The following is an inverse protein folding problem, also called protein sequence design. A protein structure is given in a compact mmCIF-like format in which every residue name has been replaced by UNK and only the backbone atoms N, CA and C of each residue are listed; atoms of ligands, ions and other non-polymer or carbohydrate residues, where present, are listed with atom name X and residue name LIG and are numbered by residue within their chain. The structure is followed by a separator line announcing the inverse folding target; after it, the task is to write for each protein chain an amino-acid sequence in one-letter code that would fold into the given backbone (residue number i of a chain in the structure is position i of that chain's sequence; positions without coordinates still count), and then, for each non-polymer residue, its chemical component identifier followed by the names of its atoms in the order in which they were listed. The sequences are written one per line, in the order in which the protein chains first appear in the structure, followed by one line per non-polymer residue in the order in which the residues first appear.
data_IF_906386663082
#
_entry.id   IF_906386663082
#
_cell.length_a   1.000
_cell.length_b   1.000
_cell.length_c   1.000
_cell.angle_alpha   90.00
_cell.angle_beta   90.00
_cell.angle_gamma   90.00
#
_symmetry.space_group_name_H-M   'P 1'
#
loop_
_entity.id
_entity.type
_entity.pdbx_description
1 polymer ?
#
# COMPACT_ATOMS: atom_id res chain seq x y z
N UNK A 1 -25.45 24.52 -8.43
CA UNK A 1 -25.97 23.24 -7.57
C UNK A 1 -26.09 22.44 -9.25
N UNK A 2 -27.08 22.41 -10.24
CA UNK A 2 -27.36 21.76 -10.99
C UNK A 2 -25.76 21.60 -11.84
N UNK A 3 -25.61 22.81 -11.87
CA UNK A 3 -24.09 22.22 -13.22
C UNK A 3 -22.75 21.35 -12.53
N UNK A 4 -23.10 21.21 -11.21
CA UNK A 4 -22.12 20.32 -10.38
C UNK A 4 -22.53 19.05 -10.41
N UNK A 5 -24.22 18.97 -10.48
CA UNK A 5 -24.49 17.76 -10.71
C UNK A 5 -24.13 17.22 -11.91
N UNK A 6 -24.72 18.19 -13.39
CA UNK A 6 -24.25 17.64 -14.40
C UNK A 6 -22.60 17.40 -14.67
N UNK A 7 -21.70 17.87 -14.29
CA UNK A 7 -20.38 17.29 -13.98
C UNK A 7 -20.00 16.44 -13.27
N UNK A 8 -20.92 15.67 -12.50
CA UNK A 8 -20.91 14.44 -11.60
C UNK A 8 -21.20 13.13 -12.56
N UNK A 9 -22.01 14.03 -12.93
CA UNK A 9 -23.07 12.56 -14.05
C UNK A 9 -21.91 12.28 -15.21
N UNK A 10 -21.04 13.71 -16.01
CA UNK A 10 -20.30 13.18 -16.88
C UNK A 10 -19.22 12.21 -16.71
N UNK A 11 -18.67 13.29 -15.19
CA UNK A 11 -17.65 11.98 -14.86
C UNK A 11 -17.69 10.71 -14.56
N UNK A 12 -19.07 10.17 -14.40
CA UNK A 12 -19.58 8.85 -13.63
C UNK A 12 -19.86 8.08 -14.71
N UNK A 13 -20.17 8.83 -16.19
CA UNK A 13 -20.70 8.03 -17.18
C UNK A 13 -20.04 8.38 -18.68
N UNK A 14 -18.84 8.54 -19.00
CA UNK A 14 -17.79 9.72 -19.39
C UNK A 14 -17.79 8.92 -20.72
N UNK A 15 -17.82 7.64 -20.81
CA UNK A 15 -18.21 6.67 -21.87
C UNK A 15 -19.65 6.89 -22.54
N UNK A 16 -20.09 6.34 -21.91
CA UNK A 16 -21.66 7.11 -22.69
C UNK A 16 -22.23 8.33 -22.49
N UNK A 17 -21.35 9.24 -22.00
CA UNK A 17 -21.53 10.71 -22.70
C UNK A 17 -20.82 10.54 -23.53
N UNK A 18 -20.04 10.20 -24.18
CA UNK A 18 -18.75 10.37 -25.29
C UNK A 18 -19.85 9.75 -26.61
N UNK A 19 -20.54 8.61 -26.72
CA UNK A 19 -21.50 8.43 -27.74
C UNK A 19 -22.50 9.58 -27.79
N UNK A 20 -22.83 10.70 -27.51
CA UNK A 20 -23.93 11.98 -27.81
C UNK A 20 -23.15 12.38 -28.73
N UNK A 21 -24.01 13.65 -29.22
CA UNK A 21 -24.03 15.06 -29.59
C UNK A 21 -22.93 16.38 -29.06
N UNK A 22 -23.65 16.01 -28.01
CA UNK A 22 -22.93 17.29 -27.19
C UNK A 22 -21.41 16.92 -26.78
N UNK A 23 -21.28 15.27 -26.77
CA UNK A 23 -19.78 15.56 -26.42
C UNK A 23 -18.99 15.73 -27.61
N UNK A 24 -19.41 15.08 -28.97
CA UNK A 24 -18.65 15.91 -30.33
C UNK A 24 -18.48 17.21 -30.67
N UNK A 25 -19.60 17.65 -29.72
CA UNK A 25 -19.41 19.29 -30.10
C UNK A 25 -19.01 19.92 -28.70
N UNK A 26 -18.58 19.32 -28.00
CA UNK A 26 -17.95 20.68 -26.76
C UNK A 26 -16.60 21.11 -26.96
N UNK A 27 -16.14 22.31 -26.45
CA UNK A 27 -15.42 22.63 -26.45
C UNK A 27 -14.04 22.02 -25.90
N UNK A 28 -12.72 22.32 -26.68
CA UNK A 28 -11.40 21.37 -25.77
C UNK A 28 -11.37 22.08 -24.24
N UNK A 29 -11.12 22.89 -24.09
CA UNK A 29 -11.27 23.40 -22.27
C UNK A 29 -12.46 23.20 -21.88
N UNK A 30 -13.60 22.60 -22.14
CA UNK A 30 -14.66 21.66 -21.13
C UNK A 30 -14.54 20.95 -20.88
N UNK A 31 -13.76 19.86 -22.35
CA UNK A 31 -13.44 18.57 -22.45
C UNK A 31 -12.26 18.61 -21.36
N UNK A 32 -10.98 19.38 -20.73
CA UNK A 32 -9.98 19.17 -20.38
C UNK A 32 -10.26 18.87 -18.94
N UNK A 33 -11.13 19.89 -18.42
CA UNK A 33 -11.60 19.87 -16.79
C UNK A 33 -12.11 18.50 -16.73
N UNK A 34 -13.04 17.69 -17.55
CA UNK A 34 -12.75 16.67 -17.23
C UNK A 34 -11.63 15.34 -17.29
N UNK A 35 -10.48 15.50 -18.18
CA UNK A 35 -9.75 14.55 -18.09
C UNK A 35 -8.73 14.70 -16.99
N UNK A 36 -8.68 16.01 -17.00
CA UNK A 36 -7.76 16.10 -15.43
C UNK A 36 -8.24 15.65 -14.54
N UNK A 37 -9.43 15.42 -14.05
CA UNK A 37 -10.14 14.66 -13.12
C UNK A 37 -10.04 13.21 -12.82
N UNK A 38 -8.71 12.96 -11.30
CA UNK A 38 -9.37 11.52 -11.06
C UNK A 38 -10.75 11.12 -10.69
N UNK A 39 -11.91 11.78 -10.39
CA UNK A 39 -12.98 11.17 -10.67
C UNK A 39 -13.81 10.32 -11.87
N UNK A 40 -13.14 10.87 -12.85
CA UNK A 40 -13.43 10.53 -14.36
C UNK A 40 -13.39 9.15 -13.96
N UNK A 41 -14.66 8.66 -14.71
CA UNK A 41 -15.04 6.91 -14.41
C UNK A 41 -14.87 6.06 -16.46
N UNK A 42 -14.06 5.34 -15.93
CA UNK A 42 -13.50 4.55 -17.77
C UNK A 42 -13.20 3.36 -17.29
N UNK A 43 -13.69 2.46 -18.05
CA UNK A 43 -13.23 0.85 -18.43
C UNK A 43 -11.47 0.90 -18.14
N UNK A 44 -10.86 1.57 -19.17
CA UNK A 44 -9.40 1.95 -19.48
C UNK A 44 -9.08 3.45 -19.83
N UNK A 45 -7.83 3.48 -19.81
CA UNK A 45 -7.01 4.50 -20.23
C UNK A 45 -7.58 5.00 -22.08
N UNK A 46 -7.22 3.53 -22.68
CA UNK A 46 -7.14 3.10 -23.59
C UNK A 46 -8.91 3.48 -24.02
N UNK A 47 -9.92 3.46 -23.50
CA UNK A 47 -11.45 3.63 -24.04
C UNK A 47 -11.49 5.11 -23.84
N UNK A 48 -10.54 5.50 -23.29
CA UNK A 48 -11.06 7.45 -22.70
C UNK A 48 -10.05 7.86 -23.84
N UNK A 49 -9.25 7.07 -24.70
CA UNK A 49 -7.92 7.51 -25.90
C UNK A 49 -8.97 7.61 -27.55
N UNK A 50 -10.19 5.80 -27.24
CA UNK A 50 -10.60 6.10 -27.93
C UNK A 50 -12.36 6.95 -28.42
N UNK A 51 -12.50 7.39 -27.22
CA UNK A 51 -13.55 8.54 -27.20
C UNK A 51 -12.84 9.72 -27.67
N UNK A 52 -11.85 9.97 -27.63
CA UNK A 52 -11.01 10.95 -27.70
C UNK A 52 -10.84 11.58 -29.78
N UNK A 53 -10.48 10.32 -29.81
CA UNK A 53 -10.07 9.80 -31.35
C UNK A 53 -11.64 10.12 -32.19
N UNK A 54 -12.77 9.65 -31.95
CA UNK A 54 -13.82 9.92 -32.27
C UNK A 54 -13.91 11.40 -32.12
N UNK A 55 -13.93 12.06 -31.39
CA UNK A 55 -14.18 13.83 -31.28
C UNK A 55 -13.18 14.24 -31.77
N UNK A 56 -11.73 14.34 -32.41
CA UNK A 56 -11.05 14.83 -33.52
C UNK A 56 -11.66 14.40 -34.81
N UNK A 57 -11.97 12.89 -35.12
CA UNK A 57 -12.45 12.79 -36.35
C UNK A 57 -13.67 13.57 -36.77
N UNK A 58 -14.66 14.15 -35.95
CA UNK A 58 -15.69 15.01 -35.61
C UNK A 58 -15.71 16.06 -36.71
N UNK A 59 -14.17 16.38 -36.15
CA UNK A 59 -13.67 18.15 -36.57
C UNK A 59 -11.91 17.83 -36.53
N UNK A 60 -11.76 17.50 -37.81
CA UNK A 60 -10.10 17.40 -37.84
C UNK A 60 -9.59 19.00 -37.78
N UNK A 61 -9.65 19.77 -37.79
CA UNK A 61 -8.79 21.39 -37.35
C UNK A 61 -8.62 21.35 -35.83
N UNK A 62 -9.31 20.73 -34.62
CA UNK A 62 -9.07 20.22 -33.80
C UNK A 62 -7.42 19.81 -33.74
N UNK A 63 -6.72 18.36 -34.57
CA UNK A 63 -5.68 18.03 -34.28
C UNK A 63 -4.68 19.25 -34.09
N UNK A 64 -4.26 19.91 -35.09
CA UNK A 64 -3.51 21.07 -35.25
C UNK A 64 -3.82 22.14 -33.68
N UNK A 65 -4.80 22.71 -33.48
CA UNK A 65 -5.25 23.36 -32.75
C UNK A 65 -5.35 22.88 -31.38
N UNK A 66 -5.81 21.18 -30.85
CA UNK A 66 -6.29 21.36 -29.79
C UNK A 66 -5.58 19.91 -28.87
N UNK A 67 -4.84 19.13 -30.01
CA UNK A 67 -4.25 17.39 -29.95
C UNK A 67 -3.34 17.51 -28.58
N UNK A 68 -2.72 18.46 -28.68
CA UNK A 68 -1.22 18.56 -27.81
C UNK A 68 -1.87 18.56 -26.02
N UNK A 69 -3.07 19.86 -25.74
CA UNK A 69 -3.59 19.99 -25.06
C UNK A 69 -4.53 18.99 -24.54
N UNK A 70 -5.18 18.20 -25.33
CA UNK A 70 -6.75 17.26 -24.68
C UNK A 70 -5.55 16.30 -24.36
N UNK A 71 -4.45 15.38 -25.37
CA UNK A 71 -4.06 14.68 -25.45
C UNK A 71 -2.84 14.37 -24.09
N UNK A 72 -2.53 15.70 -23.07
CA UNK A 72 -1.80 15.58 -22.12
C UNK A 72 -2.26 14.97 -20.71
N UNK A 73 -3.57 15.33 -21.12
CA UNK A 73 -4.54 14.43 -19.93
C UNK A 73 -4.82 13.23 -20.03
N UNK A 74 -3.98 12.35 -21.14
CA UNK A 74 -4.21 10.76 -21.35
C UNK A 74 -3.08 10.13 -20.41
N UNK A 75 -3.28 9.50 -19.51
CA UNK A 75 -2.73 8.44 -18.67
C UNK A 75 -1.88 7.27 -19.44
N UNK A 76 -1.31 7.69 -20.40
CA UNK A 76 -0.36 6.52 -21.14
C UNK A 76 0.29 5.46 -20.07
N UNK A 77 1.07 6.03 -19.69
CA UNK A 77 1.44 4.75 -18.31
C UNK A 77 0.59 3.32 -17.62
N UNK A 78 -0.78 4.05 -17.78
CA UNK A 78 -1.87 2.92 -17.53
C UNK A 78 -2.26 1.69 -18.01
N UNK A 79 -1.77 2.13 -19.84
CA UNK A 79 -2.16 1.26 -20.96
C UNK A 79 -1.38 0.40 -20.96
N UNK A 80 -1.83 -0.57 -21.50
CA UNK A 80 -0.53 -2.38 -21.40
C UNK A 80 0.00 -1.61 -23.04
N UNK A 81 1.30 -2.52 -22.96
CA UNK A 81 2.42 -2.27 -24.09
C UNK A 81 1.40 -2.25 -25.17
N UNK A 82 0.67 -3.18 -25.53
CA UNK A 82 -0.61 -3.83 -26.56
C UNK A 82 -1.03 -2.88 -27.09
N UNK A 83 -2.15 -2.07 -26.31
CA UNK A 83 -2.61 -1.04 -25.83
C UNK A 83 -1.92 0.52 -26.97
N UNK A 84 -0.47 0.60 -26.14
CA UNK A 84 0.14 1.79 -26.26
C UNK A 84 0.64 1.27 -27.80
N UNK A 85 0.59 0.31 -28.26
CA UNK A 85 1.21 0.27 -29.86
C UNK A 85 0.14 0.53 -30.62
N UNK A 86 -1.55 0.08 -30.16
CA UNK A 86 -2.03 0.53 -30.98
C UNK A 86 -2.23 1.75 -31.12
N UNK A 87 -2.34 2.77 -29.92
CA UNK A 87 -1.99 4.33 -30.03
C UNK A 87 -1.37 4.99 -30.73
N UNK A 88 -0.17 4.25 -31.13
CA UNK A 88 1.28 4.90 -32.21
C UNK A 88 1.01 4.65 -33.06
N UNK A 89 0.03 3.65 -33.47
CA UNK A 89 -0.23 2.93 -34.96
C UNK A 89 -1.50 3.81 -35.87
N UNK A 90 -2.14 4.38 -34.51
CA UNK A 90 -3.29 5.01 -34.75
C UNK A 90 -3.06 6.50 -35.64
N UNK A 91 -4.08 6.96 -36.38
CA UNK A 91 -4.01 8.05 -37.79
C UNK A 91 -3.97 9.39 -36.40
N UNK A 92 -4.54 9.57 -35.33
CA UNK A 92 -4.56 10.38 -35.10
C UNK A 92 -3.01 10.87 -34.31
N UNK A 93 -2.65 9.71 -33.87
CA UNK A 93 -1.14 10.13 -33.42
C UNK A 93 0.03 10.17 -34.34
N UNK A 94 -0.26 9.57 -35.97
CA UNK A 94 0.65 10.01 -36.75
C UNK A 94 0.15 11.28 -37.56
N UNK A 95 -1.05 11.94 -37.00
CA UNK A 95 -1.33 13.36 -37.82
C UNK A 95 -0.74 14.30 -36.64
N UNK A 96 -0.34 13.79 -35.33
CA UNK A 96 0.15 14.53 -34.16
C UNK A 96 1.19 14.20 -33.34
N UNK A 97 2.46 14.96 -33.53
CA UNK A 97 3.42 14.14 -33.65
C UNK A 97 4.04 14.41 -31.78
N UNK A 98 3.55 15.68 -31.65
CA UNK A 98 3.39 16.48 -30.27
C UNK A 98 3.29 15.39 -29.05
N UNK A 99 2.39 14.91 -28.78
CA UNK A 99 2.18 13.56 -27.53
C UNK A 99 3.02 12.41 -27.84
N UNK A 100 3.65 12.21 -28.86
CA UNK A 100 4.08 11.26 -29.14
C UNK A 100 5.37 10.58 -28.23
N UNK A 101 5.50 11.53 -27.44
CA UNK A 101 6.69 11.40 -26.21
C UNK A 101 6.07 11.14 -24.93
N UNK A 102 4.67 11.10 -24.94
CA UNK A 102 3.83 10.74 -24.13
C UNK A 102 3.58 9.40 -23.71
N UNK A 103 3.79 8.84 -25.03
CA UNK A 103 3.29 7.32 -25.28
C UNK A 103 4.54 6.59 -25.09
N UNK A 104 5.93 6.93 -25.56
CA UNK A 104 6.93 6.98 -25.23
C UNK A 104 7.31 6.84 -23.68
N UNK A 105 6.75 7.72 -22.96
CA UNK A 105 6.83 7.65 -21.50
C UNK A 105 5.93 6.56 -20.79
N UNK A 106 4.72 5.66 -21.86
CA UNK A 106 4.12 4.65 -21.32
C UNK A 106 4.97 3.51 -21.59
N UNK A 107 5.71 3.53 -22.48
CA UNK A 107 6.38 2.31 -22.53
C UNK A 107 7.87 2.38 -21.75
N UNK A 108 8.16 3.33 -21.34
CA UNK A 108 8.97 3.71 -20.50
C UNK A 108 8.97 3.06 -19.04
N UNK A 109 7.61 3.46 -18.61
CA UNK A 109 7.68 2.81 -17.46
C UNK A 109 7.21 1.37 -17.44
N UNK A 110 6.92 0.67 -18.69
CA UNK A 110 7.13 -0.81 -18.56
C UNK A 110 8.00 -1.46 -18.70
N UNK A 111 8.99 -0.49 -19.12
CA UNK A 111 10.66 -0.82 -18.91
C UNK A 111 11.32 -0.93 -18.32
N UNK A 112 11.05 0.18 -17.37
CA UNK A 112 11.34 0.46 -15.77
C UNK A 112 10.55 -0.45 -14.75
N UNK A 113 9.61 -0.42 -14.66
CA UNK A 113 8.76 -1.43 -14.06
C UNK A 113 9.29 -3.38 -14.14
N UNK A 114 10.13 -3.43 -15.23
CA UNK A 114 11.10 -5.02 -15.20
C UNK A 114 11.97 -4.88 -14.46
N UNK A 115 13.24 -3.28 -14.56
CA UNK A 115 14.42 -3.41 -13.95
C UNK A 115 14.69 -3.02 -12.76
N UNK A 116 13.68 -2.01 -12.14
CA UNK A 116 13.62 -1.42 -11.23
C UNK A 116 12.40 -0.44 -11.25
N UNK A 117 12.48 0.77 -9.93
CA UNK A 117 11.89 1.46 -9.49
C UNK A 117 11.03 2.58 -10.78
N UNK A 118 10.10 2.78 -11.14
CA UNK A 118 9.51 3.78 -12.48
C UNK A 118 9.44 4.57 -12.04
N UNK A 119 9.90 6.06 -12.51
CA UNK A 119 9.54 7.25 -12.01
C UNK A 119 8.17 7.59 -12.37
N UNK A 120 7.65 7.93 -11.61
CA UNK A 120 6.16 8.28 -11.13
C UNK A 120 5.99 9.56 -11.17
N UNK A 121 5.08 10.16 -12.36
CA UNK A 121 4.86 11.13 -12.15
C UNK A 121 2.98 11.38 -12.11
N UNK A 122 2.72 12.56 -12.23
CA UNK A 122 1.16 12.96 -11.53
C UNK A 122 0.39 11.76 -13.06
N UNK A 123 0.74 11.80 -14.19
CA UNK A 123 -0.19 10.92 -15.81
C UNK A 123 0.02 9.50 -15.10
N UNK A 124 0.81 9.03 -14.07
CA UNK A 124 0.99 7.28 -13.52
C UNK A 124 0.33 7.01 -12.70
N UNK A 125 -0.50 8.41 -12.04
CA UNK A 125 -1.33 7.89 -11.07
C UNK A 125 -2.50 7.16 -11.62
N UNK A 126 -3.00 6.33 -10.57
CA UNK A 126 -4.67 5.84 -10.55
C UNK A 126 -5.69 6.89 -10.92
N UNK A 127 -6.78 6.55 -11.70
CA UNK A 127 -7.71 7.60 -11.40
C UNK A 127 -9.03 7.49 -10.14
N UNK A 128 -8.36 7.66 -9.32
CA UNK A 128 -8.65 7.81 -8.15
C UNK A 128 -8.58 8.97 -7.23
N UNK A 129 -9.01 9.16 -6.18
CA UNK A 129 -8.44 10.18 -5.02
C UNK A 129 -8.72 9.45 -3.39
N UNK A 130 -9.67 8.80 -3.57
CA UNK A 130 -9.32 7.43 -2.32
C UNK A 130 -8.74 6.24 -2.05
N UNK A 131 -8.29 6.44 -1.08
CA UNK A 131 -6.99 5.36 -0.57
C UNK A 131 -8.18 4.14 -0.06
N UNK A 132 -7.51 2.74 -0.51
CA UNK A 132 -8.48 1.69 -0.17
C UNK A 132 -7.30 1.17 0.30
N UNK A 133 -8.41 0.30 1.24
CA UNK A 133 -7.76 -1.12 2.59
C UNK A 133 -7.49 -1.97 1.90
N UNK A 134 -5.89 -2.21 1.62
CA UNK A 134 -5.42 -3.63 0.74
C UNK A 134 -4.97 -4.74 2.30
N UNK A 135 -5.48 -6.20 1.79
CA UNK A 135 -5.55 -6.82 2.33
C UNK A 135 -4.46 -7.91 2.05
N UNK A 136 -3.49 -8.23 2.71
CA UNK A 136 -2.07 -9.27 1.65
C UNK A 136 -2.35 -10.51 2.58
N UNK A 137 -2.67 -11.69 2.35
CA UNK A 137 -3.29 -12.66 3.04
C UNK A 137 -1.83 -13.92 2.22
N UNK A 138 -1.46 -14.16 3.86
CA UNK A 138 0.18 -15.35 3.10
C UNK A 138 -0.45 -16.49 2.90
N UNK A 139 0.15 -17.61 2.73
CA UNK A 139 -0.07 -18.87 2.23
C UNK A 139 -0.54 -19.65 3.40
N UNK A 140 -1.64 -20.15 3.98
CA UNK A 140 -1.88 -21.02 4.64
C UNK A 140 -2.51 -22.68 3.90
N UNK A 141 -1.13 -23.47 4.09
CA UNK A 141 -1.62 -24.83 3.79
C UNK A 141 -2.86 -25.35 4.42
N UNK A 142 -2.90 -25.09 5.78
CA UNK A 142 -4.10 -25.80 6.23
C UNK A 142 -5.39 -25.40 5.85
N UNK A 143 -5.83 -24.30 4.95
CA UNK A 143 -6.87 -24.08 4.49
C UNK A 143 -6.88 -23.90 3.05
N UNK A 144 -5.63 -24.35 2.14
CA UNK A 144 -5.39 -24.61 0.72
C UNK A 144 -5.43 -22.87 0.15
N UNK A 145 -4.80 -21.82 1.04
CA UNK A 145 -5.46 -20.43 0.90
C UNK A 145 -4.16 -20.26 -0.06
N UNK A 146 -4.04 -19.64 -1.18
CA UNK A 146 -2.85 -19.14 -1.90
C UNK A 146 -2.35 -17.98 -1.57
N UNK A 147 -1.29 -17.58 -1.39
CA UNK A 147 -0.60 -15.97 -1.39
C UNK A 147 -1.63 -15.19 -1.94
N UNK A 148 -2.82 -13.87 -1.70
CA UNK A 148 -3.14 -13.00 -2.27
C UNK A 148 -3.44 -11.67 -1.90
N UNK A 149 -3.39 -11.06 -2.25
CA UNK A 149 -3.71 -9.66 -2.58
C UNK A 149 -4.80 -9.15 -2.71
N UNK A 150 -5.87 -8.61 -1.63
CA UNK A 150 -7.11 -8.15 -1.73
C UNK A 150 -7.59 -6.64 -1.47
N UNK A 151 -8.71 -6.36 -2.25
CA UNK A 151 -8.67 -4.77 -1.72
C UNK A 151 -10.05 -5.01 -1.53
N UNK A 152 -10.23 -4.17 -0.46
CA UNK A 152 -11.85 -3.25 -0.38
C UNK A 152 -11.89 -2.18 -1.23
N UNK A 153 -13.53 -2.27 -1.56
CA UNK A 153 -14.05 -1.04 -2.02
C UNK A 153 -15.01 -0.40 -0.96
N UNK A 154 -14.45 0.15 -0.43
CA UNK A 154 -15.78 0.79 0.82
C UNK A 154 -17.05 1.63 0.63
N UNK A 155 -16.91 1.63 -0.70
CA UNK A 155 -17.85 2.34 -1.54
C UNK A 155 -19.25 1.72 -1.87
N UNK A 156 -18.84 0.26 -2.14
CA UNK A 156 -19.70 -0.94 -2.48
C UNK A 156 -19.82 -1.83 -1.39
N UNK A 157 -18.58 -2.03 -0.72
CA UNK A 157 -18.71 -3.00 0.92
C UNK A 157 -18.44 -4.57 -0.35
N UNK A 158 -17.25 -4.44 -1.01
CA UNK A 158 -17.22 -5.31 -2.05
C UNK A 158 -15.63 -5.65 -1.96
N UNK A 159 -14.93 -6.78 -1.76
CA UNK A 159 -13.67 -7.45 -1.74
C UNK A 159 -13.43 -7.80 -3.07
N UNK A 160 -12.01 -7.65 -4.10
CA UNK A 160 -11.57 -7.55 -5.05
C UNK A 160 -10.22 -8.28 -4.78
N UNK A 161 -9.84 -9.20 -5.67
CA UNK A 161 -8.33 -10.51 -5.73
C UNK A 161 -7.85 -9.24 -6.50
N UNK A 162 -6.76 -9.13 -6.35
CA UNK A 162 -5.94 -7.80 -6.76
C UNK A 162 -4.83 -8.68 -7.84
N UNK A 163 -4.66 -9.51 -6.78
CA UNK A 163 -3.64 -10.85 -7.12
C UNK A 163 -3.72 -11.59 -6.53
N UNK A 164 -3.14 -13.28 -7.27
CA UNK A 164 -3.07 -14.51 -6.21
C UNK A 164 -1.52 -15.20 -6.71
N UNK A 165 -1.01 -15.77 -6.14
CA UNK A 165 -0.30 -16.48 -6.57
C UNK A 165 -0.13 -17.97 -5.35
N UNK A 166 0.68 -19.00 -6.27
CA UNK A 166 0.77 -20.54 -5.55
C UNK A 166 2.17 -20.31 -4.67
N UNK A 167 3.02 -19.75 -5.65
CA UNK A 167 4.54 -19.77 -4.23
C UNK A 167 4.31 -18.46 -3.53
N UNK A 168 3.54 -18.49 -2.78
CA UNK A 168 3.36 -17.67 -1.34
C UNK A 168 4.32 -17.94 -0.46
N UNK A 169 3.84 -16.99 0.65
CA UNK A 169 5.22 -16.89 1.57
C UNK A 169 4.05 -17.20 2.78
N UNK A 170 4.62 -17.90 3.83
CA UNK A 170 3.30 -17.91 4.83
C UNK A 170 3.31 -16.61 5.68
N UNK A 171 4.85 -16.17 5.72
CA UNK A 171 5.03 -14.95 6.62
C UNK A 171 5.95 -13.74 5.59
N UNK A 172 5.45 -12.78 6.09
CA UNK A 172 5.93 -11.38 4.78
C UNK A 172 5.72 -10.04 5.79
N UNK A 173 6.91 -9.24 5.67
CA UNK A 173 6.96 -7.96 5.90
C UNK A 173 6.21 -7.16 4.47
N UNK A 174 5.66 -5.99 5.03
CA UNK A 174 5.06 -5.43 3.45
C UNK A 174 5.72 -3.67 3.57
N UNK A 175 5.58 -2.98 2.84
CA UNK A 175 5.79 -1.38 2.70
C UNK A 175 5.28 -1.06 1.38
N UNK A 176 4.79 0.42 1.57
CA UNK A 176 4.52 1.09 0.52
C UNK A 176 5.07 1.96 -0.21
N UNK A 177 5.26 2.26 -1.40
CA UNK A 177 6.50 3.48 -2.26
C UNK A 177 5.99 3.88 -3.08
N UNK A 178 5.42 4.76 -3.98
CA UNK A 178 4.51 5.51 -4.72
C UNK A 178 3.01 3.93 -5.46
N UNK A 179 2.55 3.95 -4.61
CA UNK A 179 1.43 3.28 -4.74
C UNK A 179 1.59 1.68 -5.21
N UNK A 180 3.18 1.49 -5.19
CA UNK A 180 3.10 -0.19 -4.80
C UNK A 180 3.36 -0.85 -3.98
N UNK A 181 3.36 -1.88 -3.53
CA UNK A 181 3.21 -2.88 -2.67
C UNK A 181 4.77 -3.66 -2.53
N UNK A 182 5.34 -3.77 -2.02
CA UNK A 182 6.91 -4.16 -1.49
C UNK A 182 6.71 -5.01 -0.41
N UNK A 183 7.33 -6.16 -0.85
CA UNK A 183 6.79 -7.29 0.09
C UNK A 183 7.69 -8.43 0.14
N UNK A 184 8.43 -8.34 0.98
CA UNK A 184 9.87 -9.25 2.03
C UNK A 184 9.04 -10.42 2.46
N UNK A 185 9.11 -11.47 1.73
CA UNK A 185 8.62 -12.99 1.78
C UNK A 185 9.61 -13.62 2.93
N UNK A 186 9.16 -14.04 4.34
CA UNK A 186 10.27 -14.72 4.95
C UNK A 186 10.59 -15.81 5.43
N UNK A 187 8.95 -17.20 4.86
CA UNK A 187 9.24 -18.11 4.85
C UNK A 187 8.32 -18.64 3.64
N UNK A 188 8.71 -19.64 3.04
CA UNK A 188 8.46 -20.47 2.07
C UNK A 188 6.51 -21.13 2.19
N UNK A 189 6.54 -21.19 1.02
CA UNK A 189 4.71 -21.71 1.02
C UNK A 189 4.76 -23.20 2.16
N UNK A 190 6.13 -23.96 1.83
CA UNK A 190 5.93 -25.25 2.89
C UNK A 190 5.93 -25.15 4.30
N UNK A 191 6.95 -23.93 4.71
CA UNK A 191 7.01 -24.03 6.37
C UNK A 191 8.19 -24.18 6.62
N UNK A 192 9.07 -24.68 5.49
CA UNK A 192 10.29 -25.44 5.77
C UNK A 192 11.63 -24.42 6.26
N UNK A 193 11.36 -23.19 4.97
CA UNK A 193 12.76 -22.33 4.48
C UNK A 193 12.40 -20.99 4.35
N UNK A 194 13.40 -20.36 5.35
CA UNK A 194 13.73 -18.83 4.88
C UNK A 194 13.98 -18.08 3.71
N UNK A 195 13.28 -17.19 3.61
CA UNK A 195 13.14 -16.79 2.50
C UNK A 195 13.77 -14.87 2.46
N UNK A 196 14.39 -14.60 1.51
CA UNK A 196 14.44 -13.20 1.39
C UNK A 196 14.28 -12.52 0.79
N UNK A 197 13.13 -12.88 -0.43
CA UNK A 197 12.47 -12.25 -1.82
C UNK A 197 12.10 -11.44 -1.38
N UNK A 198 13.01 -10.52 -2.36
CA UNK A 198 11.77 -8.83 -2.48
C UNK A 198 10.48 -8.99 -3.78
N UNK A 199 9.32 -9.12 -3.51
CA UNK A 199 8.03 -9.04 -4.56
C UNK A 199 7.79 -7.70 -4.71
N UNK A 200 7.73 -7.17 -5.93
CA UNK A 200 7.09 -5.73 -5.63
C UNK A 200 5.80 -6.31 -6.78
N UNK A 201 4.06 -5.38 -5.77
CA UNK A 201 3.09 -5.51 -6.71
C UNK A 201 2.84 -4.28 -7.11
N UNK A 202 2.54 -4.25 -8.72
CA UNK A 202 1.62 -2.82 -8.87
C UNK A 202 0.15 -2.96 -9.50
N UNK A 203 -0.46 -2.19 -8.58
CA UNK A 203 -1.95 -2.41 -8.22
C UNK A 203 -2.47 -1.53 -9.80
N UNK A 204 -2.05 -0.77 -11.12
CA UNK A 204 -2.37 -0.45 -12.12
C UNK A 204 -2.23 -1.37 -13.14
N UNK A 205 -1.60 -2.25 -12.94
CA UNK A 205 -0.95 -3.39 -14.41
C UNK A 205 -1.75 -4.71 -13.54
N UNK A 206 -1.76 -4.84 -12.20
CA UNK A 206 -2.00 -6.39 -11.34
C UNK A 206 -1.22 -7.32 -11.67
N UNK A 207 0.39 -6.56 -11.44
CA UNK A 207 1.43 -7.81 -11.94
C UNK A 207 2.31 -7.76 -10.88
N UNK A 208 3.04 -8.56 -10.45
CA UNK A 208 4.35 -8.82 -9.55
C UNK A 208 5.51 -9.02 -10.13
N UNK A 209 6.38 -8.48 -10.01
CA UNK A 209 7.82 -8.08 -10.28
C UNK A 209 8.50 -9.01 -8.94
N UNK A 210 9.81 -9.83 -9.41
CA UNK A 210 10.80 -10.09 -8.19
C UNK A 210 12.12 -9.33 -8.68
N UNK A 211 12.52 -8.82 -7.09
CA UNK A 211 13.32 -8.01 -6.92
C UNK A 211 14.45 -8.65 -6.69
N UNK A 212 15.94 -7.55 -6.31
CA UNK A 212 16.99 -8.67 -5.49
C UNK A 212 16.61 -8.98 -4.38
N UNK A 213 16.76 -9.99 -3.16
CA UNK A 213 16.61 -10.39 -2.41
C UNK A 213 17.71 -9.78 -1.56
N UNK A 214 16.74 -9.34 -0.29
CA UNK A 214 17.96 -9.28 1.30
C UNK A 214 19.64 -9.65 0.85
N UNK A 215 20.15 -9.08 1.41
CA UNK A 215 21.34 -9.86 2.04
C UNK A 215 21.40 -10.99 3.19
N UNK A 216 20.55 -11.05 4.06
CA UNK A 216 20.45 -11.94 5.27
C UNK A 216 19.42 -12.36 5.11
N UNK A 217 18.93 -14.03 5.38
CA UNK A 217 18.11 -14.64 5.98
C UNK A 217 17.64 -14.32 7.47
N UNK A 218 16.37 -13.47 7.91
CA UNK A 218 15.54 -13.49 8.70
C UNK A 218 14.48 -13.37 9.40
N UNK A 219 14.06 -13.71 10.13
CA UNK A 219 12.46 -13.77 10.58
C UNK A 219 12.35 -12.48 11.81
N UNK A 220 11.20 -12.17 12.04
CA UNK A 220 10.74 -11.16 13.41
C UNK A 220 11.47 -9.76 13.13
N UNK A 221 12.20 -9.52 11.72
CA UNK A 221 12.47 -8.48 11.92
C UNK A 221 11.15 -7.13 11.12
N UNK A 222 11.50 -5.67 12.07
CA UNK A 222 10.93 -4.67 11.47
C UNK A 222 11.29 -4.19 9.76
N UNK A 223 10.36 -3.43 8.83
CA UNK A 223 10.57 -2.81 7.63
C UNK A 223 9.81 -1.71 7.67
N UNK A 224 10.22 -0.86 6.68
CA UNK A 224 9.98 0.47 6.58
C UNK A 224 10.58 1.22 5.60
N UNK A 225 9.34 2.30 4.70
CA UNK A 225 9.72 2.98 3.43
C UNK A 225 10.03 4.23 4.27
N UNK A 226 11.34 5.00 4.07
CA UNK A 226 11.72 6.13 3.95
C UNK A 226 12.49 6.88 2.65
N UNK A 227 11.91 7.68 1.88
CA UNK A 227 11.87 8.10 0.66
C UNK A 227 11.94 6.98 -0.64
N UNK A 228 12.73 6.95 -1.47
CA UNK A 228 13.01 5.71 -2.35
C UNK A 228 13.88 4.18 -1.66
N UNK A 229 13.65 4.40 0.18
CA UNK A 229 14.46 3.18 0.35
C UNK A 229 13.31 2.47 1.22
N UNK A 230 13.44 1.17 1.40
CA UNK A 230 13.06 0.07 2.36
C UNK A 230 14.11 -0.11 3.19
N UNK A 231 13.98 0.16 4.77
CA UNK A 231 14.85 -0.38 5.36
C UNK A 231 14.53 -1.73 6.15
N UNK A 232 15.19 -2.05 6.54
CA UNK A 232 14.65 -3.77 7.33
C UNK A 232 15.81 -3.24 8.13
N UNK A 233 15.23 -3.77 9.83
CA UNK A 233 15.88 -3.60 11.13
C UNK A 233 16.01 -4.89 11.57
N UNK A 234 17.08 -5.68 12.39
CA UNK A 234 17.11 -6.86 13.17
C UNK A 234 16.53 -7.95 12.86
N UNK A 235 15.58 -8.32 13.59
CA UNK A 235 15.21 -9.72 13.53
C UNK A 235 16.02 -11.23 14.10
N UNK A 236 15.51 -12.21 13.65
CA UNK A 236 16.30 -13.23 14.05
C UNK A 236 16.66 -14.15 13.00
N UNK A 237 17.70 -15.33 12.94
CA UNK A 237 18.36 -15.91 12.38
C UNK A 237 17.15 -17.35 12.38
N UNK A 238 17.71 -18.18 11.56
CA UNK A 238 16.76 -19.54 11.49
C UNK A 238 17.05 -20.19 13.13
N UNK A 239 18.21 -19.85 13.78
CA UNK A 239 18.87 -20.66 14.96
C UNK A 239 18.33 -19.63 16.03
N UNK A 240 17.30 -18.72 15.65
CA UNK A 240 16.63 -18.32 16.83
C UNK A 240 17.95 -17.11 17.39
N UNK A 241 19.36 -16.70 16.86
CA UNK A 241 20.07 -15.90 17.11
C UNK A 241 19.33 -14.78 17.27
N UNK A 242 18.91 -13.26 18.06
CA UNK A 242 19.09 -12.29 17.38
C UNK A 242 19.93 -11.32 16.86
N UNK A 243 19.76 -9.90 16.03
CA UNK A 243 20.09 -9.91 14.66
C UNK A 243 20.28 -8.28 15.29
N UNK A 244 21.57 -7.51 15.30
CA UNK A 244 21.57 -6.56 15.13
C UNK A 244 21.49 -5.56 13.88
N UNK A 245 22.03 -6.18 12.69
CA UNK A 245 22.47 -5.71 11.37
C UNK A 245 21.40 -4.95 10.86
N UNK A 246 21.62 -4.26 10.03
CA UNK A 246 20.30 -3.39 9.34
C UNK A 246 20.84 -3.53 7.86
N UNK A 247 19.85 -3.44 6.80
CA UNK A 247 20.59 -3.20 5.66
C UNK A 247 18.93 -2.44 4.55
N UNK A 248 19.49 -2.03 3.46
CA UNK A 248 18.65 -0.65 2.91
C UNK A 248 18.67 -1.16 1.49
N UNK A 249 17.36 -1.69 1.27
CA UNK A 249 17.16 -1.73 -0.30
C UNK A 249 16.50 -0.15 -1.08
N UNK A 250 17.52 -0.16 -1.99
CA UNK A 250 17.13 1.11 -3.14
C UNK A 250 16.74 1.19 -3.96
N UNK A 251 15.44 1.74 -4.20
CA UNK A 251 14.39 1.05 -5.42
C UNK A 251 14.99 1.50 -6.57
N UNK A 252 15.39 2.65 -6.69
CA UNK A 252 15.93 3.18 -8.11
C UNK A 252 16.73 2.45 -8.42
N UNK A 253 17.87 1.79 -7.83
CA UNK A 253 19.21 1.05 -8.08
C UNK A 253 19.05 -0.71 -8.07
N UNK A 254 17.73 -0.73 -7.53
CA UNK A 254 17.48 -2.41 -7.30
C UNK A 254 18.98 -3.13 -6.48
N UNK A 255 19.17 -2.32 -5.44
CA UNK A 255 20.61 -3.01 -4.81
C UNK A 255 19.97 -3.17 -3.32
N UNK A 256 20.37 -4.09 -2.13
CA UNK A 256 20.72 -3.85 -1.03
C UNK A 256 22.18 -3.45 -0.51
N UNK A 257 22.14 -2.28 0.25
CA UNK A 257 23.30 -2.12 1.24
C UNK A 257 23.79 -2.51 2.77
N UNK A 258 24.60 -2.59 2.99
CA UNK A 258 24.35 -2.81 4.82
C UNK A 258 24.79 -1.37 5.13
N UNK A 259 23.67 -0.89 6.40
CA UNK A 259 23.77 0.01 7.05
C UNK A 259 24.23 -0.21 8.71
N UNK A 260 24.96 1.21 9.27
CA UNK A 260 24.90 1.14 10.39
C UNK A 260 23.99 0.00 11.55
N UNK A 261 24.47 -1.17 12.52
CA UNK A 261 23.92 -1.77 12.90
C UNK A 261 23.06 -1.43 14.28
N UNK A 262 21.67 -1.67 14.66
CA UNK A 262 21.35 -1.51 15.96
C UNK A 262 21.97 -1.08 17.22
N UNK A 263 21.92 -0.21 18.21
CA UNK A 263 22.39 0.13 19.18
C UNK A 263 22.98 -1.48 20.01
N UNK A 264 21.38 -2.44 20.14
CA UNK A 264 21.39 -3.28 20.54
C UNK A 264 20.55 -4.50 19.55
N UNK A 265 20.90 -5.46 19.63
CA UNK A 265 20.31 -6.58 18.89
C UNK A 265 18.88 -6.85 19.20
N UNK A 266 18.22 -6.92 18.50
CA UNK A 266 16.45 -7.09 18.82
C UNK A 266 15.73 -7.64 17.60
N UNK A 267 15.26 -8.37 17.94
CA UNK A 267 13.67 -8.85 17.20
C UNK A 267 12.35 -8.28 17.62
N UNK A 268 11.56 -8.80 16.85
CA UNK A 268 10.01 -8.67 16.92
C UNK A 268 9.69 -6.70 17.65
N UNK A 269 10.55 -5.91 16.98
CA UNK A 269 10.20 -4.56 17.10
C UNK A 269 10.02 -3.90 16.25
N UNK A 270 9.13 -2.61 16.01
CA UNK A 270 8.35 -1.65 15.35
C UNK A 270 9.22 -0.91 14.79
N UNK A 271 9.16 -0.78 13.15
CA UNK A 271 9.20 0.46 12.67
C UNK A 271 8.50 1.53 12.19
N UNK A 272 8.38 3.13 12.04
CA UNK A 272 7.53 3.60 11.42
C UNK A 272 8.21 5.23 11.37
N UNK A 273 7.84 5.22 9.93
CA UNK A 273 8.48 6.47 9.24
C UNK A 273 7.93 7.84 9.53
N UNK A 274 8.26 8.98 10.53
CA UNK A 274 7.62 9.82 10.61
C UNK A 274 8.47 11.23 9.98
N UNK A 275 7.42 12.08 9.21
CA UNK A 275 8.26 12.79 8.35
C UNK A 275 9.81 12.44 7.67
N UNK A 276 10.88 12.70 8.30
CA UNK A 276 12.21 12.58 7.82
C UNK A 276 13.45 11.58 8.78
N UNK A 277 12.33 10.96 9.70
CA UNK A 277 13.06 10.05 10.97
C UNK A 277 12.23 8.70 11.06
N UNK A 278 12.84 7.60 10.97
CA UNK A 278 12.46 6.70 11.62
C UNK A 278 12.48 6.02 12.79
N UNK A 279 11.07 5.93 13.53
CA UNK A 279 10.84 5.30 14.70
C UNK A 279 11.04 3.92 15.13
N UNK A 280 11.33 3.82 15.90
CA UNK A 280 12.15 1.96 16.45
C UNK A 280 11.74 2.14 18.40
N UNK A 281 11.15 1.11 18.00
CA UNK A 281 10.28 0.67 19.73
C UNK A 281 10.37 -0.74 19.70
N UNK A 282 10.65 -0.84 21.26
CA UNK A 282 10.56 -2.03 21.61
C UNK A 282 11.44 -3.71 21.18
N UNK A 283 10.57 -4.78 20.80
CA UNK A 283 10.94 -5.63 20.77
C UNK A 283 11.72 -6.59 21.99
N UNK A 284 12.38 -7.73 21.65
CA UNK A 284 12.97 -8.61 22.39
C UNK A 284 14.44 -8.90 22.39
N UNK A 285 15.78 -8.84 23.59
CA UNK A 285 16.91 -8.63 23.01
C UNK A 285 17.27 -10.21 23.24
N UNK A 286 18.29 -10.53 23.18
CA UNK A 286 19.28 -11.80 23.01
C UNK A 286 18.56 -12.99 24.55
N UNK A 287 18.06 -12.52 25.26
CA UNK A 287 17.48 -12.88 27.04
C UNK A 287 16.22 -13.27 26.27
N UNK A 288 15.50 -12.93 25.43
CA UNK A 288 14.51 -12.82 25.02
C UNK A 288 13.51 -11.87 26.15
N UNK A 289 14.09 -11.00 26.96
CA UNK A 289 13.00 -10.28 27.48
C UNK A 289 13.16 -8.98 26.54
N UNK A 290 11.65 -9.10 26.26
CA UNK A 290 11.01 -7.35 25.72
C UNK A 290 11.25 -6.03 26.36
N UNK A 291 11.61 -5.01 25.49
CA UNK A 291 12.07 -4.23 26.00
C UNK A 291 10.92 -2.77 26.20
N UNK A 292 11.26 -1.76 26.39
CA UNK A 292 10.40 -0.67 26.34
C UNK A 292 11.22 0.45 25.46
N UNK A 293 12.49 -0.03 24.80
CA UNK A 293 13.20 1.02 24.14
C UNK A 293 12.49 1.94 23.13
N UNK A 294 12.92 2.99 22.69
CA UNK A 294 12.22 3.91 22.13
C UNK A 294 13.35 4.68 21.43
N UNK A 295 13.61 4.69 19.80
CA UNK A 295 14.68 4.76 18.99
C UNK A 295 14.63 5.52 18.02
N UNK A 296 15.06 6.70 17.82
CA UNK A 296 15.07 7.42 16.00
C UNK A 296 16.78 7.14 15.79
N UNK A 297 16.42 6.36 14.23
CA UNK A 297 17.17 6.59 13.31
C UNK A 297 17.46 7.69 12.26
N UNK A 298 17.85 8.29 12.01
CA UNK A 298 18.38 9.59 11.02
C UNK A 298 18.66 8.81 9.77
N UNK A 299 18.18 8.14 8.21
CA UNK A 299 18.29 7.70 7.51
C UNK A 299 19.50 8.31 6.87
N UNK A 300 19.57 9.78 6.76
CA UNK A 300 20.45 10.56 6.41
C UNK A 300 21.83 10.67 6.73
N UNK A 301 21.60 10.64 8.48
CA UNK A 301 23.37 10.48 8.99
C UNK A 301 23.30 9.48 9.32
N UNK A 302 22.90 8.40 9.00
CA UNK A 302 22.91 6.87 9.54
C UNK A 302 23.47 6.44 11.16
N UNK A 303 22.73 7.61 11.63
CA UNK A 303 22.97 7.86 13.10
C UNK A 303 21.66 7.17 13.85
N UNK A 304 21.88 6.95 15.59
CA UNK A 304 20.99 6.90 16.31
C UNK A 304 20.35 7.76 17.46
N UNK A 305 19.32 7.99 17.44
CA UNK A 305 19.12 8.85 18.94
C UNK A 305 18.15 8.29 20.10
N UNK A 306 18.55 7.93 20.99
CA UNK A 306 17.74 7.30 21.75
C UNK A 306 16.58 8.21 22.31
N UNK A 307 15.60 7.74 22.78
CA UNK A 307 14.37 8.99 23.54
C UNK A 307 14.06 8.39 25.01
N UNK A 308 13.17 8.58 25.75
CA UNK A 308 12.17 8.24 26.66
C UNK A 308 11.47 6.84 25.95
N UNK A 309 11.75 5.79 26.46
CA UNK A 309 11.05 4.51 26.39
C UNK A 309 10.16 4.65 26.59
N UNK A 310 8.85 3.40 26.61
CA UNK A 310 7.43 3.22 26.42
C UNK A 310 7.34 3.38 27.98
N UNK A 311 6.02 3.31 28.58
CA UNK A 311 5.67 3.04 29.66
C UNK A 311 5.96 1.02 29.84
N UNK A 312 5.42 0.67 28.38
CA UNK A 312 5.47 -1.09 28.93
C UNK A 312 6.13 -1.28 27.32
N UNK A 313 7.37 -2.63 28.39
CA UNK A 313 8.19 -3.45 27.34
C UNK A 313 7.15 -4.39 26.79
N UNK A 314 7.47 -4.39 25.52
CA UNK A 314 6.27 -4.94 24.44
C UNK A 314 7.53 -5.73 23.33
N UNK A 315 7.05 -6.82 22.44
CA UNK A 315 7.22 -6.98 21.32
C UNK A 315 6.07 -7.47 20.23
N UNK A 316 6.27 -7.73 18.87
CA UNK A 316 5.22 -8.45 17.87
C UNK A 316 4.38 -6.70 18.43
N UNK A 317 3.98 -5.60 18.61
CA UNK A 317 3.53 -4.22 18.56
C UNK A 317 3.66 -3.80 17.34
N UNK A 318 2.86 -2.86 16.71
CA UNK A 318 3.23 -1.86 15.74
C UNK A 318 3.18 -0.85 16.53
N UNK A 319 3.57 0.12 15.33
CA UNK A 319 3.18 1.69 15.69
C UNK A 319 2.54 2.21 14.09
N UNK A 320 1.81 3.22 14.87
CA UNK A 320 0.95 4.43 13.88
C UNK A 320 1.07 5.67 14.18
N UNK A 321 0.97 6.54 13.34
CA UNK A 321 1.76 7.51 12.83
C UNK A 321 0.19 8.06 12.82
N UNK A 322 -0.64 8.94 13.64
CA UNK A 322 -1.83 9.83 13.37
C UNK A 322 -2.24 11.17 14.13
N UNK A 323 -2.74 11.60 13.33
CA UNK A 323 -2.97 12.91 14.31
C UNK A 323 -1.36 14.19 15.15
N UNK A 324 -0.61 13.65 14.27
CA UNK A 324 0.71 14.25 14.59
C UNK A 324 1.00 13.11 16.18
N UNK A 325 0.96 12.34 16.48
CA UNK A 325 1.30 11.03 17.49
C UNK A 325 1.43 9.75 17.05
N UNK A 326 2.81 9.41 17.32
CA UNK A 326 2.54 7.75 17.21
C UNK A 326 2.32 7.00 18.54
N UNK A 327 1.05 6.33 18.18
CA UNK A 327 0.42 5.35 18.67
C UNK A 327 1.19 3.96 18.69
N UNK A 328 1.18 3.29 20.01
CA UNK A 328 2.01 1.89 19.90
C UNK A 328 0.86 0.88 20.29
N UNK A 329 0.51 0.09 19.74
CA UNK A 329 -0.74 -0.89 19.93
C UNK A 329 -0.59 -2.12 19.79
N UNK A 330 -1.29 -2.57 20.51
CA UNK A 330 -0.83 -4.29 20.65
C UNK A 330 0.43 -5.01 21.17
N UNK A 331 1.03 -6.12 21.09
CA UNK A 331 2.27 -6.26 21.53
C UNK A 331 2.33 -7.57 22.92
N UNK A 332 3.36 -8.24 22.75
CA UNK A 332 3.02 -9.43 24.09
C UNK A 332 4.36 -9.06 25.22
N UNK A 333 3.87 -8.68 26.17
CA UNK A 333 5.01 -7.90 27.58
C UNK A 333 5.79 -9.24 27.89
N UNK A 334 6.24 -8.97 29.14
CA UNK A 334 7.14 -9.67 30.01
C UNK A 334 6.26 -10.79 30.46
N UNK A 335 6.97 -12.09 30.52
CA UNK A 335 6.43 -13.16 31.32
C UNK A 335 6.27 -12.68 32.85
N UNK A 336 4.71 -12.97 33.08
CA UNK A 336 4.50 -13.10 34.32
C UNK A 336 3.78 -11.99 34.65
N UNK A 337 3.34 -11.21 33.32
CA UNK A 337 2.62 -10.32 33.34
C UNK A 337 1.08 -11.17 32.79
N UNK A 338 0.12 -11.14 33.48
CA UNK A 338 -1.62 -11.65 32.90
C UNK A 338 -1.57 -11.14 31.43
N UNK A 339 -1.70 -11.86 30.40
CA UNK A 339 -2.24 -12.02 29.14
C UNK A 339 -3.45 -11.17 29.32
N UNK A 340 -4.89 -11.50 30.48
CA UNK A 340 -5.78 -11.09 30.44
C UNK A 340 -6.64 -9.68 31.07
N UNK A 341 -5.56 -8.92 30.83
CA UNK A 341 -5.74 -7.39 30.62
C UNK A 341 -5.05 -6.43 30.09
N UNK A 342 -4.37 -6.81 28.50
CA UNK A 342 -4.18 -6.19 27.04
C UNK A 342 -3.53 -4.90 27.80
N UNK A 343 -1.79 -4.82 27.00
CA UNK A 343 -1.35 -4.20 26.93
C UNK A 343 -1.26 -2.52 26.70
N UNK A 344 -1.74 -1.32 27.31
CA UNK A 344 -2.78 0.05 27.12
C UNK A 344 -1.90 0.40 25.91
N UNK A 345 -3.16 1.28 25.14
CA UNK A 345 -2.28 1.96 24.12
C UNK A 345 -1.63 2.53 24.37
N UNK A 346 -0.25 2.57 23.83
CA UNK A 346 0.31 4.60 24.13
C UNK A 346 0.53 5.23 23.02
N UNK A 347 0.69 7.01 23.80
CA UNK A 347 0.72 7.23 22.47
C UNK A 347 1.55 8.79 22.62
N UNK A 348 2.89 8.84 21.91
CA UNK A 348 3.77 9.94 21.70
C UNK A 348 3.67 10.86 21.23
N UNK A 349 3.56 12.17 21.81
CA UNK A 349 2.98 13.52 21.06
C UNK A 349 4.58 13.63 20.62
N UNK A 350 4.76 13.86 19.48
CA UNK A 350 6.57 13.97 18.46
C UNK A 350 6.81 15.73 19.05
N UNK A 351 5.04 16.70 19.16
CA UNK A 351 5.74 17.68 19.22
C UNK A 351 6.52 18.20 21.00
N UNK A 352 5.75 17.35 21.91
CA UNK A 352 6.26 17.91 23.44
C UNK A 352 7.04 16.81 24.16
N UNK A 353 7.13 15.72 23.10
CA UNK A 353 8.15 14.72 23.63
C UNK A 353 7.99 13.58 24.65
N UNK A 354 6.38 13.90 24.85
CA UNK A 354 5.25 12.90 25.99
C UNK A 354 4.97 11.64 25.83
N UNK A 355 5.08 10.72 26.42
CA UNK A 355 4.41 9.75 26.72
C UNK A 355 2.83 9.85 27.40
N UNK A 356 1.78 9.37 26.47
CA UNK A 356 0.33 9.26 27.28
C UNK A 356 -0.13 7.82 26.83
N UNK A 357 -0.90 7.37 27.90
CA UNK A 357 -1.49 5.87 28.28
C UNK A 357 -3.56 6.46 28.02
N UNK A 358 -3.61 5.49 27.32
CA UNK A 358 -4.84 5.74 27.01
C UNK A 358 -5.64 4.67 27.46
N UNK A 359 -6.74 4.69 27.74
CA UNK A 359 -7.78 4.11 28.86
C UNK A 359 -8.71 2.52 27.91
N UNK A 360 -8.84 2.94 27.20
CA UNK A 360 -9.31 1.67 25.75
C UNK A 360 -8.27 0.42 25.31
N UNK A 361 -8.37 -0.64 25.69
CA UNK A 361 -8.19 -1.54 25.05
C UNK A 361 -9.00 -2.40 24.46
N UNK A 362 -8.83 -3.18 22.83
CA UNK A 362 -9.39 -3.91 22.50
C UNK A 362 -9.67 -4.89 22.82
N UNK A 363 -10.38 -5.47 23.62
CA UNK A 363 -10.08 -7.21 24.17
C UNK A 363 -10.34 -8.19 23.16
N UNK A 364 -8.63 -8.43 23.42
CA UNK A 364 -8.49 -9.65 22.18
C UNK A 364 -7.72 -9.64 21.46
N UNK A 365 -6.88 -8.44 21.11
CA UNK A 365 -6.04 -8.18 19.80
C UNK A 365 -4.75 -7.60 20.47
N UNK A 366 -3.63 -8.84 21.20
CA UNK A 366 -1.87 -8.63 21.56
C UNK A 366 -1.42 -8.78 20.48
N UNK A 367 -1.55 -9.38 19.30
CA UNK A 367 -0.85 -9.37 18.07
C UNK A 367 -1.99 -9.48 16.98
N UNK A 368 -1.84 -8.50 16.53
CA UNK A 368 -1.92 -7.80 14.66
C UNK A 368 -1.82 -6.59 14.06
N UNK A 369 -2.28 -6.47 13.03
CA UNK A 369 -2.12 -5.39 12.19
C UNK A 369 -2.97 -4.14 12.21
N UNK A 370 -2.08 -3.16 12.43
CA UNK A 370 -2.84 -1.06 12.88
C UNK A 370 -1.97 -0.70 11.50
N UNK A 371 -3.31 0.34 11.00
CA UNK A 371 -2.84 1.29 10.14
C UNK A 371 -3.68 2.36 10.87
N UNK A 372 -3.41 3.73 9.82
CA UNK A 372 -4.24 4.67 9.69
C UNK A 372 -4.93 4.76 8.64
N UNK A 373 -6.57 4.79 8.82
CA UNK A 373 -7.51 4.77 7.94
C UNK A 373 -8.50 5.77 7.75
N UNK A 374 -8.76 6.57 6.93
CA UNK A 374 -10.52 7.42 7.20
C UNK A 374 -10.68 7.98 8.17
N UNK A 375 -9.40 8.44 8.91
CA UNK A 375 -9.46 9.59 9.97
C UNK A 375 -9.05 8.50 11.59
N UNK A 376 -9.40 7.12 11.19
CA UNK A 376 -9.49 6.33 12.41
C UNK A 376 -7.60 5.11 12.45
N UNK A 377 -7.61 4.55 13.31
CA UNK A 377 -6.64 3.30 13.36
C UNK A 377 -7.62 2.05 13.36
N UNK A 378 -7.26 1.41 12.30
CA UNK A 378 -7.55 0.25 12.09
C UNK A 378 -7.09 -0.91 12.30
N UNK A 379 -7.71 -2.02 12.64
CA UNK A 379 -7.21 -2.72 13.62
C UNK A 379 -7.15 -4.44 12.62
N UNK A 380 -6.12 -4.69 12.70
CA UNK A 380 -6.66 -6.89 11.92
C UNK A 380 -6.05 -7.86 12.89
N UNK A 381 -6.36 -8.81 12.44
CA UNK A 381 -5.28 -9.91 13.55
C UNK A 381 -6.00 -10.51 14.69
N UNK A 382 -5.24 -11.45 15.53
CA UNK A 382 -5.58 -11.96 16.76
C UNK A 382 -5.29 -11.39 18.04
N UNK A 383 -6.29 -11.62 18.83
CA UNK A 383 -5.97 -12.94 19.78
C UNK A 383 -7.42 -13.06 20.98
N UNK A 384 -8.54 -13.28 20.98
CA UNK A 384 -9.22 -14.13 21.95
C UNK A 384 -10.07 -15.40 21.57
N UNK A 385 -10.14 -16.53 22.64
CA UNK A 385 -11.10 -17.43 21.93
C UNK A 385 -12.50 -17.62 21.43
N UNK A 386 -12.76 -16.21 21.30
CA UNK A 386 -14.58 -15.44 21.04
C UNK A 386 -14.00 -14.66 19.88
N UNK A 387 -13.59 -13.89 19.70
CA UNK A 387 -13.43 -12.95 18.61
C UNK A 387 -13.71 -13.99 17.30
N UNK A 388 -14.33 -13.29 16.43
CA UNK A 388 -14.62 -13.43 14.93
C UNK A 388 -13.33 -13.13 14.08
N UNK A 389 -12.95 -13.81 13.59
CA UNK A 389 -11.62 -13.89 13.25
C UNK A 389 -11.81 -13.95 11.63
N UNK A 390 -12.54 -12.85 11.17
CA UNK A 390 -13.40 -12.20 10.11
C UNK A 390 -13.24 -10.78 10.47
N UNK A 391 -13.90 -10.12 11.22
CA UNK A 391 -14.13 -8.65 11.99
C UNK A 391 -12.30 -7.52 11.52
N UNK A 392 -12.88 -6.69 11.06
CA UNK A 392 -12.03 -5.76 10.86
C UNK A 392 -12.67 -4.35 12.20
N UNK A 393 -12.07 -4.18 12.72
CA UNK A 393 -12.45 -2.90 13.35
C UNK A 393 -11.49 -1.67 13.59
N UNK A 394 -12.24 -0.51 14.08
CA UNK A 394 -11.37 0.76 13.98
C UNK A 394 -11.72 1.64 15.55
N UNK A 395 -10.14 2.14 15.74
CA UNK A 395 -10.71 2.87 16.80
C UNK A 395 -10.09 3.99 16.49
N UNK A 396 -10.82 4.58 17.31
CA UNK A 396 -10.83 6.59 17.79
C UNK A 396 -10.32 7.29 18.91
N UNK A 397 -9.05 7.32 18.36
CA UNK A 397 -8.46 8.10 19.27
C UNK A 397 -9.25 9.29 20.04
N UNK A 398 -10.12 9.77 19.71
CA UNK A 398 -10.61 11.26 20.32
C UNK A 398 -11.61 11.30 21.28
N UNK A 399 -12.37 9.43 21.20
CA UNK A 399 -13.07 9.53 21.64
C UNK A 399 -12.82 8.14 22.91
N UNK A 400 -11.80 7.83 22.63
CA UNK A 400 -10.79 6.49 23.08
C UNK A 400 -11.63 5.18 23.17
N UNK A 401 -12.47 4.79 21.55
CA UNK A 401 -13.63 3.71 21.36
C UNK A 401 -13.35 2.93 20.54
N UNK A 402 -13.50 1.95 20.50
CA UNK A 402 -13.67 0.77 19.13
C UNK A 402 -15.26 0.87 18.47
N UNK A 403 -14.95 0.48 17.53
CA UNK A 403 -16.17 0.03 16.46
C UNK A 403 -15.78 -0.42 15.75
N UNK A 404 -16.96 -1.57 15.06
CA UNK A 404 -16.61 -2.29 14.23
C UNK A 404 -17.05 -1.84 12.74
N UNK A 405 -15.97 -2.01 11.67
CA UNK A 405 -15.55 -1.32 10.76
C UNK A 405 -16.33 -2.39 9.29
N UNK A 406 -16.07 -3.44 9.01
CA UNK A 406 -16.29 -4.41 8.20
C UNK A 406 -15.84 -6.01 8.58
N UNK A 407 -16.46 -6.73 8.21
CA UNK A 407 -16.63 -7.95 7.99
C UNK A 407 -15.85 -8.47 6.87
N UNK A 408 -14.89 -9.65 6.58
CA UNK A 408 -14.49 -9.84 5.79
C UNK A 408 -14.61 -11.01 5.11
N UNK A 409 -15.16 -11.68 3.83
CA UNK A 409 -15.31 -12.82 3.18
C UNK A 409 -15.12 -14.15 4.13
N UNK A 410 -16.21 -15.32 4.17
CA UNK A 410 -16.14 -16.41 5.24
C UNK A 410 -14.97 -16.78 5.18
N UNK A 411 -14.16 -16.87 4.09
CA UNK A 411 -13.15 -17.91 3.48
C UNK A 411 -11.86 -17.22 3.84
N UNK A 412 -11.56 -15.68 4.22
CA UNK A 412 -10.92 -15.23 4.63
C UNK A 412 -10.30 -14.71 6.09
N UNK A 413 -9.27 -15.93 6.46
CA UNK A 413 -8.82 -16.12 8.00
C UNK A 413 -8.08 -14.61 7.96
N UNK A 414 -8.22 -13.72 9.01
CA UNK A 414 -7.10 -12.36 9.05
C UNK A 414 -6.06 -12.95 10.38
N UNK A 415 -6.09 -13.59 10.79
CA UNK A 415 -5.02 -14.26 11.71
C UNK A 415 -3.76 -14.02 11.53
N UNK A 416 -2.85 -13.77 9.74
CA UNK A 416 -1.22 -14.05 9.98
C UNK A 416 -2.13 -12.51 8.20
N UNK A 417 -3.10 -11.81 7.91
CA UNK A 417 -3.64 -11.10 6.94
C UNK A 417 -2.67 -9.82 7.45
N UNK A 418 -1.33 -9.08 6.53
CA UNK A 418 -0.67 -7.78 6.59
C UNK A 418 -1.46 -7.13 5.98
N UNK A 419 -1.72 -5.89 6.53
CA UNK A 419 -2.74 -4.41 5.51
C UNK A 419 -2.02 -3.38 5.36
N UNK A 420 -2.17 -2.52 4.53
CA UNK A 420 -1.30 -1.02 3.71
C UNK A 420 -3.25 -0.70 2.94
N UNK A 421 -2.24 0.35 2.83
CA UNK A 421 -3.19 1.43 1.72
C UNK A 421 -2.62 1.61 0.40
N UNK A 422 -3.37 1.77 -0.73
CA UNK A 422 -3.10 2.03 -1.97
C UNK A 422 -4.20 2.57 -2.59
N UNK A 423 -4.18 3.36 -3.45
CA UNK A 423 -5.19 3.56 -4.72
C UNK A 423 -5.23 2.63 -6.07
N UNK A 424 -6.82 2.06 -5.79
CA UNK A 424 -6.96 1.26 -6.88
C UNK A 424 -8.01 1.86 -7.76
N UNK A 425 -8.55 1.66 -9.08
CA UNK A 425 -9.12 2.32 -9.57
C UNK A 425 -10.08 0.88 -9.94
N UNK A 426 -11.53 0.86 -9.20
CA UNK A 426 -12.42 -0.37 -8.98
C UNK A 426 -13.19 -0.47 -10.63
N UNK A 427 -13.37 0.60 -10.94
CA UNK A 427 -13.90 0.95 -12.62
C UNK A 427 -12.82 0.60 -13.69
N UNK A 428 -12.03 0.54 -13.32
CA UNK A 428 -11.38 -0.09 -14.65
C UNK A 428 -11.21 -1.85 -14.86
N UNK A 429 -11.41 -2.38 -15.95
CA UNK A 429 -11.75 -3.33 -16.44
C UNK A 429 -11.55 -4.80 -15.87
N UNK A 430 -9.52 -4.46 -15.47
CA UNK A 430 -8.93 -5.00 -14.64
C UNK A 430 -9.30 -5.60 -13.68
N UNK A 431 -9.92 -4.83 -12.81
CA UNK A 431 -9.92 -4.85 -11.46
C UNK A 431 -11.76 -5.09 -11.10
N UNK A 432 -12.73 -4.79 -12.14
CA UNK A 432 -13.57 -4.96 -11.71
C UNK A 432 -13.96 -6.21 -12.63
N UNK A 433 -13.35 -7.02 -13.65
CA UNK A 433 -13.56 -8.76 -13.05
C UNK A 433 -13.21 -9.63 -12.25
N UNK A 434 -12.49 -8.81 -11.43
CA UNK A 434 -11.81 -9.53 -9.87
C UNK A 434 -12.42 -10.05 -8.60
N UNK A 435 -13.62 -9.02 -8.48
CA UNK A 435 -14.50 -9.40 -7.40
C UNK A 435 -14.78 -10.80 -6.98
N UNK A 436 -14.92 -10.49 -5.40
CA UNK A 436 -14.54 -12.09 -4.45
C UNK A 436 -16.33 -12.01 -5.02
N UNK A 437 -17.05 -13.18 -4.89
CA UNK A 437 -17.97 -13.53 -5.16
C UNK A 437 -18.63 -14.14 -3.72
N UNK A 438 -18.90 -13.54 -2.71
CA UNK A 438 -20.21 -14.36 -1.15
C UNK A 438 -20.45 -15.35 -1.95
N UNK A 439 -20.04 -16.43 -1.87
CA UNK A 439 -20.49 -17.57 -1.46
C UNK A 439 -21.54 -18.40 -0.41
#
# INVERSE_FOLDING_TARGET
KVLKHWDKMILSNFVEFSETQCFLKMEAVTLVKYLCSNALRASSEYKIFQCLDKWFKHNPTRISNDCVTVLTHIRFPLMSERELQMVQESELMKRCLGPLHLVTKGFKYHLDCRERHPVIEERSNVRTEIPTLVLIQPHNSASYVPFQITSYDHVTGVFYRLYSDLNGSRDCRLTVIDNFIYICRVVDFGGGSLMSSLFRFDPRHLCGQELRPMLRLRMDFAMVAHGSCLYVFGGSTEQFATMDSVECYNVKTNTWTEMPPLPMALNSLAALTVERKVYLSGGASQDRQPTNSFTIFHPHYQTYETLPGMFYARRLHEMVFFQEKVYVLGGIPRQGVPLHGQIPIECYDVSTSQWTMLSSTLSGRSVGHYLSFQGYILSLGHEHHNAKEDEIWTYDPEVDGWSKYAKAPQRMSLMSVICSTIFVNFHDEKVAKTYLKDK
#
